data_IF_883692166230
#
_entry.id   IF_883692166230
#
_cell.length_a   1.000
_cell.length_b   1.000
_cell.length_c   1.000
_cell.angle_alpha   90.00
_cell.angle_beta   90.00
_cell.angle_gamma   90.00
#
_symmetry.space_group_name_H-M   'P 1'
#
loop_
_entity.id
_entity.type
_entity.pdbx_description
1 polymer ?
#
# COMPACT_ATOMS: atom_id res chain seq x y z
N UNK A 1 -15.71 -8.39 0.50
CA UNK A 1 -15.50 -9.45 -0.75
C UNK A 1 -15.52 -8.10 -1.72
N UNK A 2 -16.35 -7.68 -1.96
CA UNK A 2 -16.23 -6.09 -2.92
C UNK A 2 -15.29 -5.43 -3.08
N UNK A 3 -14.92 -4.76 -2.33
CA UNK A 3 -14.23 -3.72 -1.86
C UNK A 3 -12.91 -4.19 -2.50
N UNK A 4 -12.29 -5.30 -2.36
CA UNK A 4 -10.81 -5.43 -3.11
C UNK A 4 -11.02 -5.91 -4.56
N UNK A 5 -11.76 -6.23 -5.05
CA UNK A 5 -12.00 -6.22 -6.07
C UNK A 5 -12.34 -5.13 -6.91
N UNK A 6 -12.83 -4.65 -6.63
CA UNK A 6 -12.51 -3.46 -7.08
C UNK A 6 -11.21 -2.42 -6.98
N UNK A 7 -10.84 -2.63 -5.97
CA UNK A 7 -9.62 -1.75 -5.88
C UNK A 7 -8.37 -2.82 -7.03
N UNK A 8 -8.62 -3.85 -6.97
CA UNK A 8 -7.75 -5.19 -7.96
C UNK A 8 -8.20 -4.57 -9.34
N UNK A 9 -9.02 -4.07 -10.04
CA UNK A 9 -10.03 -3.53 -11.15
C UNK A 9 -8.84 -1.82 -11.41
N UNK A 10 -9.29 -0.86 -10.11
CA UNK A 10 -8.95 0.13 -10.82
C UNK A 10 -7.27 -0.17 -10.71
N UNK A 11 -6.18 -0.98 -10.17
CA UNK A 11 -4.60 -1.17 -9.99
C UNK A 11 -4.51 -1.50 -11.63
N UNK A 12 -5.77 -2.69 -12.06
CA UNK A 12 -5.29 -3.03 -13.37
C UNK A 12 -5.45 -2.02 -14.81
N UNK A 13 -6.74 -0.87 -14.34
CA UNK A 13 -6.73 -0.23 -15.29
C UNK A 13 -5.19 0.98 -15.19
N UNK A 14 -4.35 1.20 -14.10
CA UNK A 14 -3.67 2.33 -13.59
C UNK A 14 -2.38 1.50 -14.14
N UNK A 15 -2.51 0.17 -14.91
CA UNK A 15 -1.43 -0.36 -15.62
C UNK A 15 -0.60 -1.04 -14.37
N UNK A 16 -0.99 -1.10 -13.32
CA UNK A 16 -0.01 -1.85 -12.43
C UNK A 16 -0.37 -3.47 -12.57
N UNK A 17 0.61 -4.08 -12.98
CA UNK A 17 0.80 -5.67 -12.66
C UNK A 17 0.32 -6.14 -10.96
N UNK A 18 -0.69 -6.82 -11.39
CA UNK A 18 -1.10 -7.48 -10.41
C UNK A 18 -0.32 -8.59 -10.00
N UNK A 19 0.73 -8.94 -9.55
CA UNK A 19 1.37 -10.56 -9.12
C UNK A 19 1.37 -11.25 -7.51
N UNK A 20 1.34 -11.85 -7.53
CA UNK A 20 1.17 -12.76 -6.08
C UNK A 20 1.82 -11.70 -5.26
N UNK A 21 2.60 -11.45 -4.69
CA UNK A 21 3.10 -10.45 -3.70
C UNK A 21 2.61 -8.98 -3.80
N UNK A 22 1.64 -8.40 -4.56
CA UNK A 22 1.13 -7.83 -4.44
C UNK A 22 -0.18 -7.55 -4.30
N UNK A 23 -0.67 -8.95 -4.40
CA UNK A 23 -2.08 -9.26 -3.73
C UNK A 23 -1.85 -9.71 -2.02
N UNK A 24 -1.02 -10.05 -1.89
CA UNK A 24 -0.90 -10.36 -0.43
C UNK A 24 -0.32 -9.01 0.35
N UNK A 25 0.35 -7.95 -0.31
CA UNK A 25 0.30 -6.88 0.30
C UNK A 25 -0.81 -5.99 0.45
N UNK A 26 -1.77 -6.07 -0.53
CA UNK A 26 -2.92 -5.74 -0.65
C UNK A 26 -4.33 -6.19 0.36
N UNK A 27 -4.29 -7.70 0.24
CA UNK A 27 -4.81 -8.53 1.92
C UNK A 27 -3.39 -7.76 3.45
N UNK A 28 -2.62 -7.69 3.42
CA UNK A 28 -2.17 -6.76 4.33
C UNK A 28 -2.69 -5.79 4.87
N UNK A 29 -2.84 -4.56 3.72
CA UNK A 29 -3.24 -3.46 4.34
C UNK A 29 -4.52 -3.10 4.28
N UNK A 30 -5.62 -4.41 3.72
CA UNK A 30 -6.65 -4.26 4.13
C UNK A 30 -7.46 -5.00 5.35
N UNK A 31 -6.58 -5.88 5.78
CA UNK A 31 -6.99 -6.47 6.60
C UNK A 31 -6.78 -5.84 8.15
N UNK A 32 -5.72 -5.24 8.07
CA UNK A 32 -5.36 -4.39 9.57
C UNK A 32 -5.25 -2.94 9.37
N UNK A 33 -5.51 -2.63 10.35
CA UNK A 33 -5.61 -0.76 10.57
C UNK A 33 -3.82 -0.49 10.40
N UNK A 34 -3.33 -0.44 9.41
CA UNK A 34 -1.84 -0.29 9.71
C UNK A 34 -1.69 1.42 9.24
N UNK A 35 -1.37 1.93 10.83
CA UNK A 35 -0.89 3.18 10.34
C UNK A 35 -0.15 3.66 10.02
N UNK A 36 0.84 3.33 9.29
CA UNK A 36 2.28 3.37 8.80
C UNK A 36 2.73 2.71 7.06
N UNK A 37 3.97 2.93 6.55
CA UNK A 37 4.91 1.93 5.36
C UNK A 37 5.28 0.66 6.48
N UNK A 38 5.79 1.50 7.44
CA UNK A 38 6.73 0.39 8.30
C UNK A 38 5.89 -0.88 9.21
N UNK A 39 4.71 -0.26 9.67
CA UNK A 39 4.11 -1.78 9.81
C UNK A 39 3.38 -2.61 8.81
N UNK A 40 3.09 -2.40 7.76
CA UNK A 40 2.92 -2.68 6.66
C UNK A 40 4.12 -3.89 6.22
N UNK A 41 5.43 -3.15 6.08
CA UNK A 41 6.89 -4.28 5.52
C UNK A 41 7.07 -4.85 6.66
N UNK A 42 6.94 -4.44 7.97
CA UNK A 42 6.99 -5.51 9.37
C UNK A 42 6.09 -6.47 9.01
N UNK A 43 4.66 -6.70 8.80
CA UNK A 43 4.06 -7.97 8.39
C UNK A 43 4.70 -8.63 7.07
N UNK A 44 4.88 -7.80 5.66
CA UNK A 44 4.46 -8.70 4.95
C UNK A 44 5.95 -9.17 5.14
N UNK A 45 7.38 -8.90 5.46
CA UNK A 45 8.23 -9.51 5.78
C UNK A 45 8.04 -11.08 6.47
N UNK A 46 7.15 -10.86 7.17
CA UNK A 46 7.13 -12.23 8.26
C UNK A 46 6.45 -13.02 7.11
N UNK A 47 5.68 -12.59 5.81
CA UNK A 47 4.89 -13.82 5.28
C UNK A 47 5.70 -14.01 4.42
N UNK A 48 6.58 -12.96 3.40
CA UNK A 48 7.83 -13.28 2.47
C UNK A 48 9.15 -12.31 2.88
N UNK A 49 10.17 -13.44 3.34
CA UNK A 49 11.04 -12.15 3.96
C UNK A 49 11.99 -11.91 2.51
N UNK A 50 11.64 -12.06 1.08
CA UNK A 50 11.99 -11.22 -0.14
C UNK A 50 11.45 -9.93 -0.19
N UNK A 51 10.09 -9.51 0.36
CA UNK A 51 9.97 -8.06 0.04
C UNK A 51 10.79 -7.27 0.61
N UNK A 52 11.13 -6.06 0.12
CA UNK A 52 11.58 -4.86 0.55
C UNK A 52 10.61 -3.84 0.59
N UNK A 53 11.56 -2.81 1.42
CA UNK A 53 10.30 -1.44 1.91
C UNK A 53 10.37 -0.77 0.89
N UNK A 54 11.13 -0.90 0.06
CA UNK A 54 10.65 -0.18 -1.69
C UNK A 54 9.64 -0.83 -2.53
N UNK A 55 9.12 -2.17 -2.32
CA UNK A 55 7.93 -2.49 -2.72
C UNK A 55 6.58 -2.46 -2.22
N UNK A 56 6.76 -1.72 -0.88
CA UNK A 56 5.88 -1.37 0.19
C UNK A 56 5.59 0.06 -0.48
N UNK A 57 6.46 0.95 -0.56
CA UNK A 57 5.94 1.99 -0.70
C UNK A 57 5.53 2.28 -2.45
N UNK A 58 6.22 1.29 -3.54
CA UNK A 58 5.45 1.60 -4.29
C UNK A 58 4.16 1.13 -4.87
N UNK A 59 3.53 0.16 -3.40
CA UNK A 59 2.34 -0.46 -3.21
C UNK A 59 1.49 0.50 -3.00
N UNK A 60 1.60 0.97 -1.78
CA UNK A 60 1.37 2.11 -1.53
C UNK A 60 1.08 3.42 -2.11
N UNK A 61 2.05 3.84 -2.71
CA UNK A 61 1.60 4.85 -3.71
C UNK A 61 0.70 4.59 -5.04
N UNK A 62 0.76 2.94 -5.22
CA UNK A 62 -0.36 2.77 -6.56
C UNK A 62 -1.44 3.13 -6.24
N UNK A 63 -1.73 2.41 -4.47
CA UNK A 63 -2.97 2.34 -4.15
C UNK A 63 -3.69 3.77 -3.40
N UNK A 64 -2.79 4.77 -3.24
CA UNK A 64 -3.33 6.44 -3.55
C UNK A 64 -3.45 6.77 -4.34
N UNK A 65 -2.55 6.26 -6.00
CA UNK A 65 -2.87 7.29 -7.03
C UNK A 65 -3.84 6.62 -7.44
N UNK A 66 -4.38 5.57 -7.60
CA UNK A 66 -5.86 5.21 -7.43
C UNK A 66 -7.28 5.91 -6.50
N UNK A 67 -6.65 6.30 -5.36
CA UNK A 67 -7.58 7.12 -4.57
C UNK A 67 -8.41 5.47 -3.45
N UNK A 68 -7.49 4.51 -3.29
CA UNK A 68 -8.27 3.73 -2.52
C UNK A 68 -7.19 3.35 -1.20
N UNK A 69 -6.52 4.55 -0.83
CA UNK A 69 -5.80 4.88 0.83
C UNK A 69 -5.51 6.60 0.32
N UNK A 70 -5.91 6.93 1.62
CA UNK A 70 -4.82 8.71 1.85
C UNK A 70 -3.90 8.19 2.77
N UNK A 71 -2.63 8.60 1.89
CA UNK A 71 -1.35 8.70 3.13
C UNK A 71 -1.95 10.14 3.81
N UNK A 72 -1.76 10.34 5.24
CA UNK A 72 -1.88 11.74 5.34
C UNK A 72 0.30 11.44 5.93
N UNK A 73 0.62 12.71 4.81
CA UNK A 73 1.66 13.34 4.86
C UNK A 73 1.93 14.57 5.62
N UNK A 74 1.99 14.52 7.02
CA UNK A 74 2.08 15.37 8.12
C UNK A 74 3.64 15.61 8.01
N UNK A 75 4.50 16.35 7.39
CA UNK A 75 5.07 17.15 7.74
C UNK A 75 4.76 18.49 7.76
N UNK A 76 5.06 19.08 9.10
CA UNK A 76 5.53 20.78 9.34
C UNK A 76 6.46 21.02 9.84
N UNK A 77 7.02 21.87 8.07
CA UNK A 77 8.32 22.90 8.32
C UNK A 77 8.21 23.51 9.08
N UNK A 78 9.45 23.52 10.42
CA UNK A 78 9.72 24.43 11.05
C UNK A 78 10.45 26.22 10.50
N UNK A 79 9.19 26.85 10.01
CA UNK A 79 9.58 28.45 10.07
C UNK A 79 8.67 28.57 8.50
N UNK A 80 7.45 28.40 8.86
CA UNK A 80 6.16 28.99 7.89
C UNK A 80 5.20 29.92 9.26
N UNK A 81 6.03 30.99 9.55
CA UNK A 81 5.38 32.17 10.04
C UNK A 81 5.03 32.71 8.70
#
# INVERSE_FOLDING_TARGET
MMQREMIIQKLKESGCRITKQRLMLLDIILEEDCSCCKEIYFKASKVDPKIGVATVYRMVNAMEDIGAIKCMRGFQLAGSE
#
